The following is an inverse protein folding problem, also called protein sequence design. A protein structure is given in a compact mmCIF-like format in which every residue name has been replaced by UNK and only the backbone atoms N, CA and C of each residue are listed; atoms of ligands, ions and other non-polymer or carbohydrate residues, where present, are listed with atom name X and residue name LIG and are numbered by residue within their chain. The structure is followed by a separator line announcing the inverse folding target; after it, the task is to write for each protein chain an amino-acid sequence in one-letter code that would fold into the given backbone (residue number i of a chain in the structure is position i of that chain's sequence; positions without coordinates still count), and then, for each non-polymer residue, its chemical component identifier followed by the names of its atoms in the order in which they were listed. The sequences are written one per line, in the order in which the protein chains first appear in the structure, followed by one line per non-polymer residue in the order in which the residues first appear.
data_IF_768556673901
#
_entry.id   IF_768556673901
#
_cell.length_a   1.000
_cell.length_b   1.000
_cell.length_c   1.000
_cell.angle_alpha   90.00
_cell.angle_beta   90.00
_cell.angle_gamma   90.00
#
_symmetry.space_group_name_H-M   'P 1'
#
loop_
_entity.id
_entity.type
_entity.pdbx_description
1 polymer ?
#
# COMPACT_ATOMS: atom_id res chain seq x y z
N UNK A 1 -48.98 -9.61 -44.19
CA UNK A 1 -48.67 -11.11 -43.34
C UNK A 1 -47.07 -10.85 -43.18
N UNK A 2 -46.77 -9.63 -42.57
CA UNK A 2 -46.02 -10.45 -41.28
C UNK A 2 -44.62 -10.70 -41.49
N UNK A 3 -43.35 -10.49 -40.98
CA UNK A 3 -42.10 -10.72 -40.09
C UNK A 3 -40.99 -9.79 -40.15
N UNK A 4 -41.17 -8.69 -39.17
CA UNK A 4 -40.25 -9.44 -37.87
C UNK A 4 -38.75 -9.00 -38.26
N UNK A 5 -37.96 -7.59 -38.12
CA UNK A 5 -37.00 -7.10 -37.71
C UNK A 5 -37.12 -6.98 -36.62
N UNK A 6 -36.50 -7.08 -35.36
CA UNK A 6 -36.26 -7.28 -34.01
C UNK A 6 -35.00 -5.79 -33.55
N UNK A 7 -35.30 -4.98 -33.35
CA UNK A 7 -34.78 -3.91 -32.46
C UNK A 7 -33.92 -4.42 -31.40
N UNK A 8 -32.41 -4.65 -31.51
CA UNK A 8 -31.20 -4.67 -30.80
C UNK A 8 -30.99 -3.09 -29.98
N UNK A 9 -32.02 -3.38 -28.74
CA UNK A 9 -31.33 -2.25 -27.79
C UNK A 9 -30.38 -2.44 -27.04
N UNK A 10 -29.20 -1.65 -27.43
CA UNK A 10 -28.14 -2.14 -26.56
C UNK A 10 -27.58 -0.71 -25.62
N UNK A 11 -28.78 -1.22 -24.54
CA UNK A 11 -28.34 -0.34 -23.01
C UNK A 11 -27.01 -0.19 -22.82
N UNK A 12 -25.84 0.77 -22.88
CA UNK A 12 -24.36 1.11 -22.35
C UNK A 12 -24.73 0.85 -20.94
N UNK A 13 -24.11 0.35 -20.22
CA UNK A 13 -24.38 0.51 -18.57
C UNK A 13 -23.75 2.34 -18.19
N UNK A 14 -24.54 3.06 -17.23
CA UNK A 14 -23.70 4.47 -16.63
C UNK A 14 -23.39 3.78 -15.76
N UNK A 15 -21.72 3.67 -15.53
CA UNK A 15 -20.67 3.94 -14.16
C UNK A 15 -20.96 4.83 -12.98
N UNK A 16 -21.54 3.72 -12.20
CA UNK A 16 -21.68 4.89 -10.91
C UNK A 16 -20.56 5.59 -10.32
N UNK A 17 -20.50 6.80 -9.89
CA UNK A 17 -19.84 7.42 -10.05
C UNK A 17 -20.06 7.06 -8.08
N UNK A 18 -18.30 6.69 -7.23
CA UNK A 18 -18.61 6.52 -5.60
C UNK A 18 -17.53 8.14 -5.63
N UNK A 19 -18.28 8.41 -4.56
CA UNK A 19 -17.70 10.08 -4.17
C UNK A 19 -16.91 9.74 -3.10
N UNK A 20 -15.57 10.88 -3.92
CA UNK A 20 -14.54 10.99 -3.66
C UNK A 20 -14.20 12.44 -2.04
N UNK A 21 -15.22 11.97 -1.24
CA UNK A 21 -15.35 12.55 0.05
C UNK A 21 -14.60 12.00 1.35
N UNK A 22 -14.47 10.62 1.02
CA UNK A 22 -13.88 9.74 1.76
C UNK A 22 -12.48 9.75 1.72
N UNK A 23 -11.51 9.90 0.69
CA UNK A 23 -10.30 9.88 0.69
C UNK A 23 -9.15 10.13 1.72
N UNK A 24 -9.58 10.87 2.74
CA UNK A 24 -8.81 11.96 3.39
C UNK A 24 -8.71 11.13 5.19
N UNK A 25 -9.53 10.00 5.04
CA UNK A 25 -9.21 8.94 6.20
C UNK A 25 -8.42 7.82 5.46
N UNK A 26 -8.50 7.22 4.61
CA UNK A 26 -7.56 6.77 3.59
C UNK A 26 -6.00 6.98 3.97
N UNK A 27 -5.59 8.26 3.21
CA UNK A 27 -4.60 8.69 3.57
C UNK A 27 -4.01 8.83 4.94
N UNK A 28 -4.72 9.12 6.23
CA UNK A 28 -4.29 8.69 7.53
C UNK A 28 -4.09 7.29 8.04
N UNK A 29 -4.77 6.01 7.47
CA UNK A 29 -4.70 4.69 7.44
C UNK A 29 -3.51 4.40 6.64
N UNK A 30 -3.33 4.70 5.25
CA UNK A 30 -2.26 3.98 4.80
C UNK A 30 -0.71 4.45 5.13
N UNK A 31 -0.59 5.66 6.16
CA UNK A 31 0.39 6.50 6.63
C UNK A 31 0.89 5.43 8.01
N UNK A 32 0.06 4.27 8.46
CA UNK A 32 0.24 3.43 9.12
C UNK A 32 0.46 2.62 8.82
N UNK A 33 -0.21 2.14 7.37
CA UNK A 33 0.05 0.90 7.27
C UNK A 33 1.84 0.79 6.56
N UNK A 34 1.88 1.94 6.15
CA UNK A 34 3.77 1.92 5.70
C UNK A 34 4.78 1.47 6.62
N UNK A 35 4.19 1.12 7.67
CA UNK A 35 5.58 0.24 8.52
C UNK A 35 5.58 -1.14 8.66
N UNK A 36 4.61 -1.71 7.53
CA UNK A 36 4.03 -2.97 7.40
C UNK A 36 4.72 -3.33 6.03
N UNK A 37 5.40 -3.70 5.27
CA UNK A 37 6.28 -4.65 4.39
C UNK A 37 6.36 -4.31 3.13
N UNK A 38 6.90 -3.31 2.27
CA UNK A 38 7.28 -3.27 1.01
C UNK A 38 8.46 -2.33 1.21
N UNK A 39 9.44 -2.76 0.51
CA UNK A 39 10.98 -2.25 0.42
C UNK A 39 10.72 -1.02 -0.01
N UNK A 40 11.34 0.43 0.33
CA UNK A 40 11.63 1.49 -0.63
C UNK A 40 11.92 1.41 -2.11
N UNK A 41 12.69 0.56 -1.89
CA UNK A 41 13.09 0.21 -3.55
C UNK A 41 12.13 -0.15 -4.38
N UNK A 42 11.39 -1.28 -4.19
CA UNK A 42 10.23 -1.89 -5.03
C UNK A 42 8.81 -1.00 -5.22
N UNK A 43 8.77 -0.34 -3.75
CA UNK A 43 7.77 0.84 -3.53
C UNK A 43 8.25 2.32 -4.61
N UNK A 44 9.62 2.41 -4.60
CA UNK A 44 9.88 3.82 -5.92
C UNK A 44 9.42 2.77 -7.31
N UNK A 45 9.74 1.37 -7.74
CA UNK A 45 9.83 0.70 -8.52
C UNK A 45 8.23 0.95 -9.51
N UNK A 46 7.45 0.93 -8.16
CA UNK A 46 5.94 0.80 -8.71
C UNK A 46 5.36 1.94 -9.14
N UNK A 47 5.96 3.22 -8.06
CA UNK A 47 4.99 4.79 -9.03
C UNK A 47 6.39 5.41 -10.01
N UNK A 48 7.19 4.48 -10.15
CA UNK A 48 7.89 4.91 -11.54
C UNK A 48 6.84 4.20 -12.92
N UNK A 49 6.56 3.06 -12.73
CA UNK A 49 5.43 2.30 -13.58
C UNK A 49 4.48 3.35 -13.51
N UNK A 50 3.87 2.89 -12.63
CA UNK A 50 2.97 4.20 -12.64
C UNK A 50 2.73 5.58 -13.29
N UNK A 51 3.82 6.78 -13.02
CA UNK A 51 4.02 7.54 -13.78
C UNK A 51 4.06 7.02 -14.78
N UNK A 52 4.90 6.83 -15.90
CA UNK A 52 4.86 6.14 -16.99
C UNK A 52 3.21 5.31 -17.69
N UNK A 53 2.87 5.07 -16.62
CA UNK A 53 1.92 4.51 -17.23
C UNK A 53 0.25 5.70 -17.64
N UNK A 54 0.81 7.01 -16.72
CA UNK A 54 -0.35 7.88 -16.53
C UNK A 54 0.26 8.80 -17.71
N UNK A 55 1.18 9.30 -17.87
CA UNK A 55 2.05 9.64 -19.05
C UNK A 55 1.36 9.02 -20.76
N UNK A 56 1.52 7.76 -20.47
CA UNK A 56 1.29 6.78 -21.91
C UNK A 56 -0.33 7.30 -21.61
N UNK A 57 -1.27 7.20 -21.35
CA UNK A 57 -2.61 7.22 -20.97
C UNK A 57 -2.74 8.46 -21.15
N UNK A 58 -2.17 9.83 -20.56
CA UNK A 58 -2.32 11.13 -21.21
C UNK A 58 -1.95 10.93 -22.57
N UNK A 59 -1.02 10.62 -23.14
CA UNK A 59 -0.95 11.18 -24.63
C UNK A 59 -2.08 10.57 -25.18
N UNK A 60 -2.40 8.97 -24.99
CA UNK A 60 -3.29 8.44 -25.29
C UNK A 60 -4.82 9.15 -26.06
N UNK A 61 -4.87 9.82 -24.17
CA UNK A 61 -6.23 10.78 -24.57
C UNK A 61 -6.17 11.85 -25.57
N UNK A 62 -4.72 12.72 -25.41
CA UNK A 62 -4.48 13.88 -26.15
C UNK A 62 -4.76 13.53 -27.46
N UNK A 63 -4.41 12.55 -27.80
CA UNK A 63 -4.23 12.40 -29.49
C UNK A 63 -5.77 11.72 -30.07
N UNK A 64 -6.33 10.72 -29.17
CA UNK A 64 -7.87 10.73 -29.41
C UNK A 64 -8.94 10.82 -29.15
N UNK A 65 -8.61 12.12 -28.01
CA UNK A 65 -9.81 13.22 -28.01
C UNK A 65 -9.67 14.36 -28.58
N UNK A 66 -8.80 14.71 -28.96
CA UNK A 66 -8.56 16.42 -29.64
C UNK A 66 -9.33 16.07 -31.18
N UNK A 67 -9.93 17.51 -31.09
CA UNK A 67 -11.16 17.42 -33.02
C UNK A 67 -9.86 18.63 -33.67
N UNK A 68 -9.81 18.79 -35.12
CA UNK A 68 -9.08 19.54 -36.00
C UNK A 68 -9.44 20.98 -35.67
N UNK A 69 -8.44 21.52 -35.23
CA UNK A 69 -8.66 23.38 -35.08
C UNK A 69 -8.55 23.68 -36.74
N UNK A 70 -9.15 24.66 -36.83
CA UNK A 70 -8.98 25.30 -38.56
C UNK A 70 -7.96 26.46 -38.31
N UNK A 71 -6.81 26.39 -38.73
CA UNK A 71 -5.41 27.48 -38.75
C UNK A 71 -5.79 28.38 -40.09
N UNK A 72 -6.75 27.59 -41.41
CA UNK A 72 -6.85 29.27 -41.89
C UNK A 72 -8.47 29.32 -42.05
N UNK A 73 -8.91 30.49 -42.45
CA UNK A 73 -10.26 30.46 -42.80
C UNK A 73 -10.53 30.40 -44.20
N UNK A 74 -10.00 30.53 -44.85
CA UNK A 74 -9.74 30.29 -46.29
C UNK A 74 -9.47 28.79 -46.74
N UNK A 75 -9.97 27.58 -45.70
CA UNK A 75 -9.35 26.33 -46.07
C UNK A 75 -10.68 25.58 -45.40
N UNK A 76 -12.16 25.15 -45.98
CA UNK A 76 -12.81 24.63 -45.60
C UNK A 76 -12.65 23.35 -44.60
N UNK A 77 -12.81 22.85 -43.37
CA UNK A 77 -12.97 21.28 -42.85
C UNK A 77 -13.54 20.65 -43.59
N UNK A 78 -12.76 19.60 -44.18
CA UNK A 78 -12.84 18.32 -44.95
C UNK A 78 -13.00 17.21 -43.96
N UNK A 79 -12.73 17.24 -43.15
CA UNK A 79 -12.76 16.36 -42.13
C UNK A 79 -13.10 16.67 -40.64
N UNK A 80 -14.56 16.29 -39.82
CA UNK A 80 -14.47 16.45 -38.29
C UNK A 80 -14.78 15.04 -38.17
N UNK A 81 -14.12 14.75 -36.40
CA UNK A 81 -14.06 13.57 -36.16
C UNK A 81 -15.86 13.44 -35.77
N UNK A 82 -16.20 12.33 -35.64
CA UNK A 82 -17.43 12.09 -34.57
C UNK A 82 -17.74 12.58 -33.41
N UNK A 83 -18.49 13.71 -33.22
CA UNK A 83 -18.80 13.98 -32.19
C UNK A 83 -18.99 13.44 -30.57
N UNK A 84 -18.86 11.57 -30.88
CA UNK A 84 -18.85 11.14 -29.74
C UNK A 84 -17.81 10.38 -29.68
N UNK A 85 -16.75 11.00 -30.64
CA UNK A 85 -14.73 10.66 -30.36
C UNK A 85 -13.85 12.07 -30.14
N UNK A 86 -14.63 12.82 -29.62
CA UNK A 86 -13.30 14.53 -29.44
C UNK A 86 -14.60 15.00 -27.92
N UNK A 87 -14.01 15.59 -27.26
CA UNK A 87 -14.36 16.32 -26.01
C UNK A 87 -14.49 17.81 -26.19
N UNK A 88 -15.79 18.27 -25.85
CA UNK A 88 -15.44 20.22 -26.20
C UNK A 88 -14.46 20.56 -25.32
N UNK A 89 -13.94 21.78 -26.38
CA UNK A 89 -12.66 22.48 -25.81
C UNK A 89 -12.70 22.63 -24.65
N UNK A 90 -13.72 23.24 -23.50
CA UNK A 90 -13.85 23.33 -22.27
C UNK A 90 -13.50 22.28 -21.30
N UNK A 91 -13.93 21.29 -21.33
CA UNK A 91 -14.10 19.45 -20.85
C UNK A 91 -12.66 19.43 -20.97
N UNK A 92 -12.08 19.52 -22.44
CA UNK A 92 -10.86 19.14 -22.46
C UNK A 92 -9.65 19.74 -22.25
N UNK A 93 -10.24 20.89 -22.09
CA UNK A 93 -8.75 22.19 -21.62
C UNK A 93 -9.31 21.90 -19.67
N UNK A 94 -10.13 21.30 -18.96
CA UNK A 94 -10.40 20.74 -17.39
C UNK A 94 -9.40 19.52 -17.13
N UNK A 95 -9.85 18.58 -17.75
CA UNK A 95 -9.13 17.67 -18.10
C UNK A 95 -7.60 17.45 -18.44
N UNK A 96 -6.77 18.28 -19.08
CA UNK A 96 -5.55 19.08 -18.94
C UNK A 96 -5.22 19.12 -18.24
N UNK A 97 -5.91 20.47 -17.31
CA UNK A 97 -5.49 20.76 -16.34
C UNK A 97 -5.09 19.65 -14.96
N UNK A 98 -6.14 18.57 -14.60
CA UNK A 98 -6.28 17.40 -14.02
C UNK A 98 -5.16 16.56 -14.37
N UNK A 99 -5.27 16.13 -15.74
CA UNK A 99 -4.15 15.41 -16.16
C UNK A 99 -2.21 15.81 -15.53
N UNK A 100 -1.92 17.27 -15.81
CA UNK A 100 -0.80 17.73 -15.07
C UNK A 100 -0.90 17.87 -13.80
N UNK A 101 -1.88 18.17 -12.64
CA UNK A 101 -1.89 18.53 -11.36
C UNK A 101 -1.73 16.42 -11.26
N UNK A 102 -2.23 15.39 -11.58
CA UNK A 102 -1.88 14.34 -11.53
C UNK A 102 -0.61 13.82 -11.56
N UNK A 103 0.18 14.28 -12.79
CA UNK A 103 1.48 14.00 -12.90
C UNK A 103 2.28 14.77 -12.28
N UNK A 104 2.13 16.15 -11.80
CA UNK A 104 3.12 16.67 -10.90
C UNK A 104 3.00 16.38 -9.60
N UNK A 105 1.44 15.96 -9.13
CA UNK A 105 1.74 14.95 -7.74
C UNK A 105 2.42 13.96 -7.67
N UNK A 106 2.36 13.13 -8.74
CA UNK A 106 3.18 11.75 -8.84
C UNK A 106 4.56 12.14 -8.68
N UNK A 107 5.06 12.93 -9.69
CA UNK A 107 6.63 13.90 -9.71
C UNK A 107 7.15 13.82 -8.79
N UNK A 108 6.15 14.64 -7.56
CA UNK A 108 6.67 15.13 -5.95
C UNK A 108 6.74 13.66 -5.08
N UNK A 109 5.76 12.68 -5.54
CA UNK A 109 5.88 11.50 -4.92
C UNK A 109 6.96 10.42 -5.38
N UNK A 110 7.89 10.50 -6.47
CA UNK A 110 8.52 9.95 -6.75
C UNK A 110 10.09 10.55 -6.24
N UNK A 111 9.83 12.02 -6.18
CA UNK A 111 11.12 12.43 -5.76
C UNK A 111 11.13 12.59 -4.00
N UNK A 112 10.20 12.75 -3.68
CA UNK A 112 10.47 12.28 -1.82
C UNK A 112 10.60 10.54 -1.50
N UNK A 113 10.56 10.20 -2.07
CA UNK A 113 10.72 8.75 -2.47
C UNK A 113 12.38 8.61 -2.49
N UNK A 114 12.72 8.75 -3.82
CA UNK A 114 14.06 8.96 -3.45
C UNK A 114 15.02 9.82 -2.74
N UNK A 115 14.58 10.84 -2.50
CA UNK A 115 15.25 11.12 -1.58
C UNK A 115 15.45 10.73 0.51
N UNK A 116 14.07 9.52 0.40
CA UNK A 116 13.82 8.56 1.12
C UNK A 116 14.71 7.35 1.26
N UNK A 117 15.40 7.07 0.43
CA UNK A 117 16.07 6.21 0.48
C UNK A 117 17.33 6.16 0.93
N UNK A 118 17.77 4.91 1.97
CA UNK A 118 18.40 5.08 2.31
C UNK A 118 20.47 5.08 1.98
N UNK A 119 21.17 5.66 2.26
CA UNK A 119 22.23 6.11 1.70
C UNK A 119 23.30 4.73 1.13
N UNK A 120 23.69 4.52 0.11
CA UNK A 120 24.41 3.64 -0.16
C UNK A 120 25.35 2.92 0.92
N UNK A 121 25.61 2.60 1.84
CA UNK A 121 26.49 2.04 2.41
C UNK A 121 27.53 0.86 1.49
N UNK A 122 28.93 0.99 1.46
CA UNK A 122 29.57 0.22 1.05
C UNK A 122 29.57 -1.41 1.36
N UNK A 123 29.79 -2.06 0.59
CA UNK A 123 29.69 -3.58 1.25
C UNK A 123 30.54 -3.91 2.36
N UNK A 124 31.63 -3.75 1.89
CA UNK A 124 32.73 -4.25 3.27
C UNK A 124 32.35 -3.56 4.49
N UNK A 125 31.13 -2.61 4.87
CA UNK A 125 31.08 -1.80 5.87
C UNK A 125 30.20 -2.15 6.57
N UNK A 126 28.77 -2.38 5.19
CA UNK A 126 27.60 -3.44 5.54
C UNK A 126 28.14 -4.40 5.79
N UNK A 127 28.60 -5.29 5.76
CA UNK A 127 29.87 -6.99 5.89
C UNK A 127 29.61 -6.91 7.47
N UNK A 128 30.44 -5.72 8.09
CA UNK A 128 31.03 -5.97 9.09
C UNK A 128 30.24 -5.47 10.50
N UNK A 129 29.01 -4.20 9.84
CA UNK A 129 27.92 -4.20 10.94
C UNK A 129 26.67 -5.54 11.23
N UNK A 130 26.46 -6.23 9.81
CA UNK A 130 25.79 -7.27 9.88
C UNK A 130 26.48 -8.52 10.33
N UNK A 131 27.92 -8.58 10.70
CA UNK A 131 28.73 -9.55 11.32
C UNK A 131 28.49 -9.13 12.84
N UNK A 132 28.95 -7.34 13.01
CA UNK A 132 28.62 -7.34 14.78
C UNK A 132 27.17 -7.26 15.12
N UNK A 133 25.84 -7.16 14.62
CA UNK A 133 24.42 -7.39 14.75
C UNK A 133 24.34 -8.57 14.96
N UNK A 134 24.87 -9.77 14.19
CA UNK A 134 24.85 -10.84 14.10
C UNK A 134 25.33 -11.78 15.86
N UNK A 135 26.61 -11.06 16.11
CA UNK A 135 27.17 -11.19 17.68
C UNK A 135 26.46 -10.81 18.39
N UNK A 136 25.99 -9.39 18.50
CA UNK A 136 25.01 -8.35 18.97
C UNK A 136 23.81 -10.01 19.58
N UNK A 137 22.65 -10.44 18.58
CA UNK A 137 22.07 -11.21 18.47
C UNK A 137 22.51 -12.72 18.89
N UNK A 138 23.34 -13.02 18.99
CA UNK A 138 23.89 -14.17 19.63
C UNK A 138 24.13 -14.00 21.35
N UNK A 139 24.57 -13.19 21.63
CA UNK A 139 24.82 -12.77 22.99
C UNK A 139 23.98 -12.21 23.85
N UNK A 140 22.49 -11.62 23.31
CA UNK A 140 21.35 -11.36 23.84
C UNK A 140 20.46 -12.93 23.75
N UNK A 141 20.69 -13.49 22.82
CA UNK A 141 19.83 -14.60 22.85
C UNK A 141 20.45 -15.76 23.78
N UNK A 142 21.96 -15.51 24.14
CA UNK A 142 22.61 -16.65 25.49
C UNK A 142 22.20 -15.83 26.76
N UNK A 143 21.48 -14.18 26.53
CA UNK A 143 20.90 -14.25 28.14
C UNK A 143 19.68 -14.52 27.98
N UNK A 144 18.88 -14.16 27.11
CA UNK A 144 17.53 -15.01 27.10
C UNK A 144 16.90 -16.01 27.61
N UNK A 145 18.00 -16.90 26.62
CA UNK A 145 17.98 -18.40 27.23
C UNK A 145 17.86 -18.23 28.76
N UNK A 146 19.24 -17.80 29.33
CA UNK A 146 19.70 -17.94 30.80
C UNK A 146 18.33 -17.53 31.47
N UNK A 147 17.78 -16.52 30.97
CA UNK A 147 16.78 -15.75 32.03
C UNK A 147 15.49 -16.89 32.00
N UNK A 148 15.08 -17.16 30.60
CA UNK A 148 14.31 -18.45 30.21
C UNK A 148 14.27 -19.57 31.62
N UNK A 149 15.39 -20.32 31.52
CA UNK A 149 15.83 -21.42 32.50
C UNK A 149 15.68 -21.02 34.18
N UNK A 150 16.26 -19.84 34.35
CA UNK A 150 16.15 -19.18 36.14
C UNK A 150 14.36 -18.86 35.86
N UNK A 151 13.66 -18.78 35.28
CA UNK A 151 11.94 -18.50 35.51
C UNK A 151 11.76 -19.73 35.48
N UNK A 152 12.17 -21.16 34.83
CA UNK A 152 11.38 -22.49 34.93
C UNK A 152 12.16 -23.09 36.00
N UNK A 153 13.21 -22.57 36.92
CA UNK A 153 13.37 -23.10 37.52
C UNK A 153 12.73 -23.21 38.37
N UNK A 154 12.76 -21.22 38.94
CA UNK A 154 11.74 -20.70 39.97
C UNK A 154 10.13 -20.96 40.25
N UNK A 155 9.76 -20.95 38.98
CA UNK A 155 8.79 -21.84 38.79
C UNK A 155 8.43 -23.35 39.25
N UNK A 156 9.00 -23.86 39.28
CA UNK A 156 9.36 -25.66 39.87
C UNK A 156 9.99 -25.39 41.56
N UNK A 157 10.07 -24.45 41.52
CA UNK A 157 10.23 -24.41 42.91
C UNK A 157 8.91 -23.65 43.97
N UNK A 158 8.21 -22.54 43.11
CA UNK A 158 7.15 -22.29 43.81
C UNK A 158 6.17 -23.35 43.50
N UNK A 159 5.91 -24.08 42.39
CA UNK A 159 5.22 -25.13 42.30
C UNK A 159 5.32 -25.98 43.30
N UNK A 160 6.71 -26.32 43.71
CA UNK A 160 6.62 -27.74 44.74
C UNK A 160 6.37 -26.89 45.99
N UNK A 161 6.72 -26.02 46.75
CA UNK A 161 6.43 -25.43 47.43
C UNK A 161 4.85 -25.35 47.85
N UNK A 162 4.29 -24.92 46.41
CA UNK A 162 2.60 -25.10 46.97
C UNK A 162 2.17 -26.30 47.13
N UNK A 163 2.66 -27.51 46.48
CA UNK A 163 2.60 -28.52 46.56
C UNK A 163 2.53 -29.09 47.93
N UNK A 164 3.74 -28.72 48.51
CA UNK A 164 4.36 -29.10 49.90
C UNK A 164 3.15 -28.66 51.02
N UNK A 165 2.83 -27.37 50.71
CA UNK A 165 2.08 -26.39 51.82
C UNK A 165 0.29 -27.19 51.36
N UNK A 166 0.08 -27.60 50.58
CA UNK A 166 -1.39 -28.26 49.86
C UNK A 166 -1.16 -29.77 50.66
N UNK A 167 -0.41 -30.69 50.61
CA UNK A 167 -0.26 -31.79 51.38
C UNK A 167 -0.01 -31.80 52.79
N UNK A 168 0.43 -30.88 53.70
CA UNK A 168 1.14 -30.61 55.14
C UNK A 168 -0.47 -30.21 55.71
N UNK A 169 -1.61 -29.19 54.89
CA UNK A 169 -2.67 -28.59 54.61
C UNK A 169 -4.05 -29.90 54.65
N UNK A 170 -3.93 -31.39 54.05
CA UNK A 170 -4.32 -32.13 53.62
C UNK A 170 -4.24 -33.53 54.87
N UNK A 171 -2.72 -33.19 55.56
CA UNK A 171 -2.31 -34.24 56.73
C UNK A 171 -3.04 -33.57 58.24
N UNK A 172 -3.01 -32.40 58.33
CA UNK A 172 -3.58 -31.99 59.11
C UNK A 172 -5.11 -31.96 59.45
N UNK A 173 -5.73 -31.80 58.56
CA UNK A 173 -7.83 -31.93 58.50
C UNK A 173 -7.69 -33.53 58.48
N UNK A 174 -6.55 -34.60 57.87
CA UNK A 174 -6.95 -35.81 58.41
C UNK A 174 -6.56 -36.00 59.83
N UNK A 175 -6.18 -35.22 60.92
CA UNK A 175 -5.40 -35.43 62.18
C UNK A 175 -6.57 -35.05 62.87
N UNK A 176 -7.37 -33.74 62.53
CA UNK A 176 -8.63 -33.58 63.42
C UNK A 176 -9.92 -34.21 62.92
N UNK A 177 -10.02 -34.66 61.58
CA UNK A 177 -10.68 -35.76 61.41
C UNK A 177 -11.03 -37.14 62.33
N UNK A 178 -9.76 -37.51 63.60
CA UNK A 178 -9.15 -38.36 63.54
C UNK A 178 -9.33 -38.44 65.13
N UNK A 179 -9.60 -37.44 66.07
CA UNK A 179 -10.12 -37.23 67.04
C UNK A 179 -10.94 -36.62 67.46
#
# INVERSE_FOLDING_TARGET
MSESRQSINVRRPVAKRKSLKNLGGWLRSAMLQDLSHMDRITQLQDEIQQLLMIMSNSIAYLTSRSNFLQVSPEVPITKQRNAEKFDEPDVLEANKKELVADLMVKVKQVEYLIQSLPEPEPEEEQAKRLAALEEDMQAVNGDYIRAVDRAKDLHTQVKEALLWILEDTDADILAESSA
#
